data_IF_726173122873
#
_entry.id   IF_726173122873
#
_cell.length_a   1.000
_cell.length_b   1.000
_cell.length_c   1.000
_cell.angle_alpha   90.00
_cell.angle_beta   90.00
_cell.angle_gamma   90.00
#
_symmetry.space_group_name_H-M   'P 1'
#
loop_
_entity.id
_entity.type
_entity.pdbx_description
1 polymer ?
#
# COMPACT_ATOMS: atom_id res chain seq x y z
N UNK A 1 25.74 -14.92 -0.88
CA UNK A 1 25.53 -13.71 -1.08
C UNK A 1 24.39 -13.33 -1.47
N UNK A 2 24.16 -13.77 -3.00
CA UNK A 2 23.11 -13.72 -4.06
C UNK A 2 21.76 -13.79 -3.01
N UNK A 3 21.23 -14.72 -2.65
CA UNK A 3 19.80 -14.87 -2.16
C UNK A 3 19.46 -13.46 -1.02
N UNK A 4 20.52 -13.82 0.07
CA UNK A 4 20.66 -12.27 0.61
C UNK A 4 20.19 -11.04 0.12
N UNK A 5 20.82 -10.69 -1.26
CA UNK A 5 20.53 -9.49 -1.90
C UNK A 5 19.01 -9.84 -2.46
N UNK A 6 18.73 -11.45 -2.83
CA UNK A 6 17.40 -11.18 -3.15
C UNK A 6 16.28 -10.98 -2.69
N UNK A 7 16.42 -11.56 -1.61
CA UNK A 7 15.73 -11.18 -0.16
C UNK A 7 15.78 -9.99 0.31
N UNK A 8 16.62 -9.19 0.54
CA UNK A 8 16.83 -8.22 1.01
C UNK A 8 16.49 -6.94 -0.08
N UNK A 9 16.30 -6.88 -0.90
CA UNK A 9 15.77 -6.21 -2.35
C UNK A 9 14.28 -5.94 -2.26
N UNK A 10 13.67 -7.64 -2.03
CA UNK A 10 12.39 -7.70 -1.85
C UNK A 10 12.04 -7.62 -1.06
N UNK A 11 11.97 -7.43 -0.15
CA UNK A 11 11.40 -7.10 1.26
C UNK A 11 11.60 -5.66 1.16
N UNK A 12 12.73 -4.55 0.84
CA UNK A 12 12.80 -3.10 0.91
C UNK A 12 11.43 -2.86 0.03
N UNK A 13 12.02 -3.42 -1.19
CA UNK A 13 10.52 -2.86 -2.81
C UNK A 13 8.86 -2.98 -2.37
N UNK A 14 8.84 -4.66 -1.87
CA UNK A 14 7.50 -4.91 -1.94
C UNK A 14 6.98 -5.65 -0.29
N UNK A 15 7.96 -5.20 0.69
CA UNK A 15 7.54 -5.58 2.58
C UNK A 15 6.41 -4.31 2.76
N UNK A 16 6.57 -3.44 2.49
CA UNK A 16 5.82 -2.43 2.97
C UNK A 16 4.36 -2.58 2.39
N UNK A 17 4.12 -3.33 1.31
CA UNK A 17 3.29 -3.12 0.26
C UNK A 17 2.51 -4.33 0.61
N UNK A 18 3.17 -5.76 0.72
CA UNK A 18 2.88 -6.82 1.18
C UNK A 18 1.71 -6.98 2.60
N UNK A 19 2.50 -5.93 3.82
CA UNK A 19 2.09 -5.61 4.65
C UNK A 19 0.85 -4.96 5.21
N UNK A 20 0.75 -4.15 4.05
CA UNK A 20 -0.75 -3.15 3.57
C UNK A 20 -1.63 -4.65 2.88
N UNK A 21 -1.33 -4.90 1.88
CA UNK A 21 -1.94 -6.25 1.60
C UNK A 21 -2.61 -7.17 2.79
N UNK A 22 -1.77 -7.69 3.79
CA UNK A 22 -2.33 -8.82 4.26
C UNK A 22 -2.68 -7.96 5.34
N UNK A 23 -2.75 -6.75 5.99
CA UNK A 23 -3.31 -6.19 7.07
C UNK A 23 -4.33 -5.51 6.36
N UNK A 24 -4.88 -4.82 5.38
CA UNK A 24 -5.88 -4.03 5.07
C UNK A 24 -6.92 -4.97 4.54
N UNK A 25 -6.02 -5.46 2.83
CA UNK A 25 -6.94 -5.63 1.95
C UNK A 25 -7.41 -7.14 1.88
N UNK A 26 -6.73 -7.89 2.63
CA UNK A 26 -6.98 -9.60 2.33
C UNK A 26 -8.49 -9.88 3.32
N UNK A 27 -8.51 -8.74 4.32
CA UNK A 27 -9.66 -9.21 5.05
C UNK A 27 -11.23 -9.34 4.16
N UNK A 28 -11.13 -8.63 3.16
CA UNK A 28 -12.22 -8.56 2.45
C UNK A 28 -12.59 -8.57 1.02
N UNK A 29 -13.05 -9.66 0.48
CA UNK A 29 -12.38 -10.01 -1.11
C UNK A 29 -13.39 -8.84 -2.10
N UNK A 30 -14.50 -8.04 -1.74
CA UNK A 30 -14.29 -6.58 -2.83
C UNK A 30 -12.98 -5.74 -2.88
N UNK A 31 -12.58 -5.70 -1.41
CA UNK A 31 -10.68 -5.16 -1.83
C UNK A 31 -10.15 -5.68 -2.67
N UNK A 32 -9.77 -7.14 -3.12
CA UNK A 32 -9.02 -7.95 -3.35
C UNK A 32 -9.36 -7.53 -4.78
N UNK A 33 -10.79 -7.76 -5.49
CA UNK A 33 -11.42 -7.08 -6.81
C UNK A 33 -11.15 -6.09 -7.05
N UNK A 34 -11.24 -4.82 -5.80
CA UNK A 34 -10.76 -3.61 -6.37
C UNK A 34 -9.06 -3.61 -6.88
N UNK A 35 -8.22 -4.17 -5.87
CA UNK A 35 -7.15 -4.34 -6.48
C UNK A 35 -6.39 -4.63 -7.62
N UNK A 36 -7.19 -5.94 -7.34
CA UNK A 36 -6.73 -6.62 -9.21
C UNK A 36 -7.25 -5.57 -10.39
N UNK A 37 -8.29 -5.34 -10.05
CA UNK A 37 -8.74 -4.72 -11.42
C UNK A 37 -7.62 -3.06 -11.37
N UNK A 38 -7.58 -2.75 -10.27
CA UNK A 38 -6.72 -1.01 -10.36
C UNK A 38 -5.35 -1.70 -10.91
N UNK A 39 -4.50 -2.89 -10.55
CA UNK A 39 -3.59 -3.79 -11.22
C UNK A 39 -3.67 -3.70 -12.97
N UNK A 40 -4.73 -3.98 -13.30
CA UNK A 40 -4.99 -4.20 -14.62
C UNK A 40 -5.62 -2.84 -15.35
N UNK A 41 -5.82 -1.73 -14.68
CA UNK A 41 -6.12 -0.88 -15.43
C UNK A 41 -4.45 -0.23 -15.76
N UNK A 42 -4.01 -0.05 -14.71
CA UNK A 42 -2.41 0.28 -14.90
C UNK A 42 -1.87 -0.46 -15.80
N UNK A 43 -1.76 -1.69 -15.99
CA UNK A 43 -1.32 -2.28 -17.36
C UNK A 43 -1.78 -2.20 -19.00
N UNK A 44 -3.03 -1.87 -18.91
CA UNK A 44 -3.78 -1.46 -19.89
C UNK A 44 -3.10 0.13 -20.77
N UNK A 45 -3.30 0.94 -19.16
CA UNK A 45 -2.43 2.04 -19.65
C UNK A 45 -0.98 2.26 -20.21
N UNK A 46 -0.28 0.97 -19.79
CA UNK A 46 1.12 1.10 -20.09
C UNK A 46 1.64 0.19 -21.22
N UNK A 47 0.49 -0.70 -21.91
CA UNK A 47 0.23 -1.72 -22.90
C UNK A 47 0.01 0.01 -24.10
N UNK A 48 -0.88 0.78 -23.48
CA UNK A 48 -1.31 1.53 -24.71
C UNK A 48 -0.40 2.68 -25.22
N UNK A 49 0.38 2.82 -23.84
CA UNK A 49 2.05 4.13 -24.30
C UNK A 49 2.79 3.30 -24.81
N UNK A 50 3.13 2.35 -24.66
CA UNK A 50 3.89 0.82 -25.24
C UNK A 50 3.69 1.11 -26.76
N UNK A 51 2.61 0.70 -26.51
CA UNK A 51 2.23 0.94 -28.42
C UNK A 51 2.31 2.25 -29.42
N UNK A 52 2.34 3.22 -28.56
CA UNK A 52 2.52 4.43 -29.37
C UNK A 52 4.03 4.88 -29.35
N UNK A 53 4.99 4.21 -27.99
CA UNK A 53 6.25 4.93 -27.89
C UNK A 53 6.60 3.40 -29.52
N UNK A 54 6.50 2.44 -29.22
CA UNK A 54 6.68 1.50 -30.47
C UNK A 54 6.96 1.67 -31.75
N UNK A 55 5.36 2.60 -32.39
CA UNK A 55 5.05 3.31 -33.38
C UNK A 55 6.36 4.55 -33.84
N UNK A 56 6.39 5.30 -32.98
CA UNK A 56 7.07 6.42 -32.67
C UNK A 56 8.54 6.12 -33.04
N UNK A 57 9.17 4.37 -32.48
CA UNK A 57 10.74 4.04 -32.62
C UNK A 57 10.71 3.65 -34.03
N UNK A 58 9.75 3.12 -34.62
CA UNK A 58 9.98 2.21 -36.12
C UNK A 58 9.47 3.40 -36.90
N UNK A 59 8.75 4.55 -36.57
CA UNK A 59 8.67 5.87 -37.74
C UNK A 59 10.45 6.24 -37.95
N UNK A 60 10.74 6.30 -36.75
CA UNK A 60 12.26 7.19 -36.72
C UNK A 60 13.80 6.49 -36.84
N UNK A 61 14.32 7.20 -37.09
CA UNK A 61 15.49 6.80 -38.01
C UNK A 61 16.25 6.39 -36.56
N UNK A 62 16.82 4.75 -36.87
CA UNK A 62 17.53 4.07 -35.38
C UNK A 62 18.70 5.07 -35.49
N UNK A 63 19.38 5.39 -36.31
CA UNK A 63 20.90 5.88 -35.97
C UNK A 63 20.92 7.27 -35.50
N UNK A 64 19.97 7.81 -34.94
CA UNK A 64 19.93 9.02 -34.51
C UNK A 64 19.60 9.14 -33.05
N UNK A 65 20.98 8.82 -32.26
CA UNK A 65 21.04 8.66 -30.87
C UNK A 65 20.39 9.41 -29.77
N UNK A 66 20.18 11.11 -30.60
CA UNK A 66 19.62 12.45 -29.28
C UNK A 66 17.73 12.18 -29.94
N UNK A 67 17.93 11.54 -31.21
CA UNK A 67 16.12 11.39 -31.67
C UNK A 67 15.45 10.10 -30.47
N UNK A 68 16.24 9.10 -30.27
CA UNK A 68 16.13 7.59 -29.80
C UNK A 68 15.51 8.04 -28.16
N UNK A 69 17.11 9.10 -27.60
CA UNK A 69 16.74 9.22 -26.25
C UNK A 69 15.34 10.46 -26.20
N UNK A 70 15.30 11.39 -27.18
CA UNK A 70 14.15 12.02 -27.03
C UNK A 70 12.80 11.71 -27.05
N UNK A 71 12.81 10.23 -27.95
CA UNK A 71 11.97 9.56 -27.42
C UNK A 71 11.15 8.69 -26.31
N UNK A 72 12.57 8.35 -25.80
CA UNK A 72 12.36 7.66 -24.42
C UNK A 72 11.74 8.79 -23.62
N UNK A 73 12.24 9.69 -23.24
CA UNK A 73 11.31 10.61 -22.47
C UNK A 73 10.77 11.02 -22.95
N UNK A 74 10.18 11.25 -24.18
CA UNK A 74 8.76 11.44 -24.69
C UNK A 74 7.54 9.86 -23.75
N UNK A 75 8.42 9.14 -24.62
CA UNK A 75 6.94 7.23 -24.25
C UNK A 75 6.86 7.57 -22.22
N UNK A 76 8.38 7.88 -21.77
CA UNK A 76 7.88 7.92 -20.26
C UNK A 76 6.96 9.34 -19.77
N UNK A 77 7.26 9.95 -20.06
CA UNK A 77 6.26 11.03 -19.75
C UNK A 77 5.03 11.15 -20.19
N UNK A 78 4.53 10.67 -21.77
CA UNK A 78 3.00 9.92 -22.27
C UNK A 78 2.69 8.83 -21.42
N UNK A 79 3.55 8.02 -21.36
CA UNK A 79 3.63 6.92 -20.29
C UNK A 79 2.26 7.46 -18.95
N UNK A 80 3.33 8.50 -18.08
CA UNK A 80 2.41 9.26 -16.86
C UNK A 80 0.98 9.78 -17.31
N UNK A 81 1.17 10.56 -18.58
CA UNK A 81 -0.65 10.95 -18.58
C UNK A 81 -1.03 9.99 -18.85
N UNK A 82 -0.85 9.06 -19.53
CA UNK A 82 -2.09 7.73 -19.86
C UNK A 82 -2.43 6.99 -18.31
N UNK A 83 -1.38 6.73 -17.21
CA UNK A 83 -1.56 6.32 -16.30
C UNK A 83 -2.31 6.84 -15.21
N UNK A 84 -2.38 8.42 -15.45
CA UNK A 84 -3.68 9.23 -14.62
C UNK A 84 -4.80 9.36 -15.44
N UNK A 85 -5.32 9.32 -16.74
CA UNK A 85 -6.05 8.99 -17.38
C UNK A 85 -6.84 7.99 -16.95
N UNK A 86 -6.09 6.65 -16.90
CA UNK A 86 -6.48 5.81 -16.50
C UNK A 86 -7.20 5.66 -15.33
N UNK A 87 -6.11 6.18 -14.35
CA UNK A 87 -7.09 6.29 -12.93
C UNK A 87 -8.65 7.15 -13.00
N UNK A 88 -8.50 8.14 -13.86
CA UNK A 88 -9.64 8.91 -13.82
C UNK A 88 -10.63 8.08 -14.38
N UNK A 89 -10.50 7.11 -15.34
CA UNK A 89 -11.55 6.22 -15.54
C UNK A 89 -11.70 5.35 -15.27
N UNK A 90 -11.06 4.46 -14.18
CA UNK A 90 -11.31 3.74 -13.09
C UNK A 90 -11.69 4.28 -11.57
N UNK A 91 -11.59 5.64 -11.06
CA UNK A 91 -12.09 6.26 -10.34
C UNK A 91 -14.33 6.30 -10.78
N UNK A 92 -14.31 6.66 -12.36
CA UNK A 92 -15.76 6.98 -12.48
C UNK A 92 -16.50 5.35 -12.68
N UNK A 93 -15.27 4.16 -13.21
CA UNK A 93 -16.13 2.91 -13.03
C UNK A 93 -16.73 2.24 -11.58
N UNK A 94 -15.83 2.44 -10.71
CA UNK A 94 -15.60 2.28 -9.35
C UNK A 94 -16.82 3.04 -8.84
N UNK A 95 -16.73 4.55 -8.78
CA UNK A 95 -18.09 5.17 -8.52
C UNK A 95 -19.77 4.47 -8.99
N UNK A 96 -19.59 4.17 -10.09
CA UNK A 96 -20.98 3.81 -11.00
C UNK A 96 -20.83 2.16 -11.21
N UNK A 97 -20.07 1.58 -10.31
CA UNK A 97 -20.20 0.03 -9.71
C UNK A 97 -20.91 0.52 -8.36
N UNK A 98 -19.95 1.20 -7.26
CA UNK A 98 -20.68 1.46 -5.59
C UNK A 98 -22.06 2.18 -6.21
N UNK A 99 -22.62 2.94 -7.25
CA UNK A 99 -23.97 3.26 -7.26
C UNK A 99 -25.30 2.28 -7.78
N UNK A 100 -24.98 1.35 -8.21
CA UNK A 100 -25.25 -0.06 -8.93
C UNK A 100 -25.40 -0.92 -7.57
N UNK A 101 -23.96 -1.03 -7.06
CA UNK A 101 -24.11 -1.71 -5.63
C UNK A 101 -25.22 -1.46 -4.48
N UNK A 102 -24.98 -0.27 -4.74
CA UNK A 102 -26.32 0.33 -3.31
C UNK A 102 -27.55 0.17 -4.07
N UNK A 103 -27.81 0.78 -5.21
CA UNK A 103 -29.25 0.48 -6.15
C UNK A 103 -30.31 -1.09 -5.43
N UNK A 104 -28.97 -1.77 -5.06
CA UNK A 104 -29.64 -3.44 -5.61
C UNK A 104 -29.21 -4.00 -3.79
N UNK A 105 -28.95 -3.60 -3.09
CA UNK A 105 -28.81 -3.51 -1.82
C UNK A 105 -29.92 -3.70 -0.98
N UNK A 106 -30.64 -4.46 -0.31
CA UNK A 106 -31.77 -4.53 0.33
C UNK A 106 -31.56 -3.44 1.78
N UNK A 107 -30.71 -3.42 2.30
CA UNK A 107 -30.40 -2.23 3.74
C UNK A 107 -29.60 -0.58 2.88
N UNK A 108 -29.96 -0.63 1.25
CA UNK A 108 -29.37 0.63 1.32
C UNK A 108 -27.49 1.33 1.36
N UNK A 109 -27.44 0.43 2.05
CA UNK A 109 -26.15 0.55 2.82
C UNK A 109 -24.90 0.56 1.50
N UNK A 110 -23.73 1.48 1.43
CA UNK A 110 -22.90 1.21 0.69
C UNK A 110 -21.82 -0.20 1.27
N UNK A 111 -21.56 -1.12 0.65
CA UNK A 111 -20.53 -2.18 1.10
C UNK A 111 -19.01 -1.69 1.64
N UNK A 112 -18.85 -0.66 0.79
CA UNK A 112 -17.38 -0.19 1.45
C UNK A 112 -17.44 1.14 0.68
N UNK A 113 -16.49 2.74 1.56
CA UNK A 113 -16.30 3.47 1.60
C UNK A 113 -15.43 3.94 0.43
N UNK A 114 -15.73 5.45 -0.67
CA UNK A 114 -15.11 5.60 -1.50
C UNK A 114 -13.64 5.92 -0.97
N UNK A 115 -13.13 6.30 0.21
CA UNK A 115 -11.75 6.38 0.69
C UNK A 115 -10.83 4.99 0.57
N UNK A 116 -11.37 4.15 1.15
CA UNK A 116 -11.30 2.64 1.02
C UNK A 116 -10.87 2.51 -0.33
N UNK A 117 -12.00 2.53 -1.54
CA UNK A 117 -11.41 2.24 -2.74
C UNK A 117 -10.66 3.29 -3.02
N UNK A 118 -10.43 4.18 -2.79
CA UNK A 118 -9.24 5.27 -3.46
C UNK A 118 -7.85 4.66 -2.69
N UNK A 119 -7.61 4.19 -1.40
CA UNK A 119 -6.78 3.61 -1.13
C UNK A 119 -6.46 2.16 -1.32
N UNK A 120 -7.09 1.26 -2.13
CA UNK A 120 -7.06 -0.11 -2.43
C UNK A 120 -6.66 -0.16 -3.88
N UNK A 121 -7.41 0.77 -4.41
CA UNK A 121 -6.94 1.40 -6.00
C UNK A 121 -5.69 1.91 -6.15
N UNK A 122 -5.29 2.51 -5.34
CA UNK A 122 -3.62 3.41 -5.32
C UNK A 122 -2.41 2.18 -4.77
N UNK A 123 -2.81 1.36 -3.90
CA UNK A 123 -2.06 0.29 -3.86
C UNK A 123 -2.05 -0.95 -4.96
N UNK A 124 -2.89 -1.12 -6.10
CA UNK A 124 -3.14 -1.95 -6.98
C UNK A 124 -2.02 -0.94 -8.36
N UNK A 125 -2.35 0.16 -7.98
CA UNK A 125 -1.26 0.94 -9.01
C UNK A 125 -0.15 0.84 -9.36
N UNK A 126 0.62 0.98 -7.65
CA UNK A 126 1.45 0.88 -7.21
C UNK A 126 2.23 -1.06 -7.32
N UNK A 127 1.14 -1.78 -6.68
CA UNK A 127 2.02 -3.14 -6.61
C UNK A 127 2.24 -3.31 -8.15
N UNK A 128 1.34 -3.00 -9.72
CA UNK A 128 2.01 -3.56 -10.14
C UNK A 128 3.07 -2.41 -11.16
N UNK A 129 2.81 -1.46 -10.54
CA UNK A 129 4.35 -0.20 -11.15
C UNK A 129 5.60 -0.91 -10.65
N UNK A 130 5.57 -1.32 -9.35
CA UNK A 130 6.68 -2.15 -8.92
C UNK A 130 7.07 -3.41 -8.94
N UNK A 131 5.74 -3.89 -9.68
CA UNK A 131 6.47 -5.49 -10.33
C UNK A 131 7.00 -5.31 -11.62
N UNK A 132 6.47 -4.15 -12.57
CA UNK A 132 7.09 -3.92 -13.85
C UNK A 132 8.54 -3.15 -14.38
N UNK A 133 8.74 -2.75 -12.52
CA UNK A 133 10.29 -2.34 -12.05
C UNK A 133 11.37 -2.80 -11.60
N UNK A 134 10.76 -3.91 -11.00
CA UNK A 134 11.86 -4.74 -10.03
C UNK A 134 11.90 -6.36 -9.95
N UNK A 135 10.66 -6.83 -10.95
CA UNK A 135 10.74 -7.80 -10.85
C UNK A 135 11.66 -8.90 -11.89
N UNK A 136 12.38 -8.11 -13.10
CA UNK A 136 13.01 -8.47 -13.93
C UNK A 136 14.09 -8.59 -13.28
N UNK A 137 14.50 -7.12 -12.48
CA UNK A 137 16.21 -7.04 -11.88
C UNK A 137 16.44 -7.74 -10.53
N UNK A 138 15.30 -8.36 -10.20
CA UNK A 138 15.59 -9.49 -8.87
C UNK A 138 15.66 -11.20 -9.68
N UNK A 139 15.00 -11.23 -10.96
CA UNK A 139 15.65 -12.24 -11.47
C UNK A 139 17.24 -12.64 -11.25
N UNK A 140 17.75 -11.01 -11.78
CA UNK A 140 19.48 -11.12 -11.97
C UNK A 140 19.75 -11.14 -10.89
N UNK A 141 19.42 -10.25 -9.92
CA UNK A 141 20.38 -10.48 -8.15
C UNK A 141 20.32 -11.81 -7.55
N UNK A 142 19.27 -12.78 -8.43
CA UNK A 142 20.05 -14.37 -8.05
C UNK A 142 21.75 -14.93 -8.99
N UNK A 143 21.76 -14.41 -9.49
CA UNK A 143 22.92 -14.67 -10.41
C UNK A 143 24.14 -14.01 -9.29
N UNK A 144 25.06 -15.00 -9.33
CA UNK A 144 26.38 -14.56 -8.71
C UNK A 144 27.44 -13.25 -8.50
N UNK A 145 26.91 -12.56 -9.56
CA UNK A 145 27.83 -11.01 -9.80
C UNK A 145 26.67 -10.36 -9.45
N UNK A 146 27.57 -8.99 -8.82
CA UNK A 146 26.46 -7.92 -8.75
C UNK A 146 27.08 -6.73 -10.20
N UNK A 147 26.18 -5.78 -10.36
CA UNK A 147 26.28 -4.85 -11.35
C UNK A 147 27.70 -3.88 -10.95
N UNK A 148 28.55 -3.64 -12.48
CA UNK A 148 29.69 -2.66 -12.02
C UNK A 148 30.77 -3.20 -12.96
N UNK A 149 31.00 -4.22 -13.21
CA UNK A 149 32.08 -3.93 -14.05
C UNK A 149 32.48 -3.53 -15.33
N UNK A 150 31.15 -2.46 -16.16
CA UNK A 150 31.57 -1.95 -17.00
C UNK A 150 31.94 -0.27 -15.88
N UNK A 151 31.61 -0.57 -14.71
CA UNK A 151 31.64 0.76 -14.24
C UNK A 151 30.64 1.63 -13.47
N UNK A 152 29.04 1.03 -13.85
CA UNK A 152 27.92 0.91 -13.13
C UNK A 152 28.28 0.78 -11.35
N UNK A 153 27.25 1.63 -10.71
CA UNK A 153 27.22 1.50 -9.24
C UNK A 153 27.00 -0.49 -8.76
N UNK A 154 27.61 -0.11 -7.62
CA UNK A 154 27.42 -1.96 -7.27
C UNK A 154 26.13 -1.56 -5.94
N UNK A 155 25.51 -0.49 -6.29
CA UNK A 155 24.62 -0.25 -5.79
C UNK A 155 22.69 -0.69 -6.19
N UNK A 156 22.88 -0.46 -7.66
CA UNK A 156 21.94 -0.21 -8.54
C UNK A 156 21.00 -1.53 -7.73
N UNK A 157 21.11 -2.72 -7.35
CA UNK A 157 19.40 -3.63 -6.94
C UNK A 157 19.33 -2.93 -6.15
N UNK A 158 20.03 -2.45 -4.81
CA UNK A 158 19.27 -1.84 -3.89
C UNK A 158 18.85 -0.44 -4.41
N UNK A 159 19.29 0.47 -5.23
CA UNK A 159 18.65 1.40 -5.10
C UNK A 159 17.49 1.76 -6.09
N UNK A 160 17.44 0.71 -6.72
CA UNK A 160 16.12 0.31 -7.69
C UNK A 160 15.45 -0.70 -6.64
N UNK A 161 15.17 -1.03 -5.80
CA UNK A 161 14.57 -1.66 -4.42
C UNK A 161 13.67 -0.63 -3.55
N UNK A 162 14.53 0.26 -3.52
CA UNK A 162 14.23 1.81 -2.71
C UNK A 162 13.14 2.82 -3.32
N UNK A 163 14.04 2.82 -4.72
CA UNK A 163 13.01 3.64 -5.24
C UNK A 163 11.46 3.20 -6.12
N UNK A 164 11.35 1.23 -6.35
CA UNK A 164 10.41 0.37 -6.17
C UNK A 164 9.41 0.74 -5.33
N UNK A 165 9.61 1.10 -3.68
CA UNK A 165 8.90 1.07 -2.86
C UNK A 165 8.78 2.75 -2.63
N UNK A 166 9.46 3.67 -2.88
CA UNK A 166 8.51 4.71 -3.12
C UNK A 166 7.83 4.97 -4.49
N UNK A 167 7.98 4.00 -5.39
CA UNK A 167 6.91 4.74 -6.23
C UNK A 167 5.47 3.62 -5.98
N UNK A 168 5.35 2.65 -5.11
CA UNK A 168 4.14 1.82 -4.42
C UNK A 168 3.90 3.09 -3.64
N UNK A 169 4.37 3.62 -2.55
CA UNK A 169 3.48 4.36 -1.69
C UNK A 169 3.04 5.47 -2.37
N UNK A 170 4.14 5.84 -3.37
CA UNK A 170 3.36 7.24 -4.02
C UNK A 170 2.15 7.00 -5.10
N UNK A 171 1.92 5.90 -5.41
CA UNK A 171 1.09 5.58 -5.98
C UNK A 171 -0.65 5.21 -5.49
N UNK A 172 -0.16 5.07 -4.27
CA UNK A 172 -1.14 4.62 -2.81
C UNK A 172 -1.43 5.63 -2.35
N UNK A 173 -0.52 7.48 -2.33
CA UNK A 173 -1.06 8.45 -2.12
C UNK A 173 -2.06 9.12 -2.87
N UNK A 174 -0.84 9.40 -4.48
CA UNK A 174 -1.47 9.61 -5.07
C UNK A 174 -3.14 9.19 -5.66
N UNK A 175 -3.48 8.07 -5.15
CA UNK A 175 -4.83 7.22 -5.75
C UNK A 175 -5.58 8.24 -4.49
N UNK A 176 -4.81 8.16 -3.41
CA UNK A 176 -6.22 8.35 -2.27
C UNK A 176 -6.41 10.27 -2.71
N UNK A 177 -5.35 10.92 -2.91
CA UNK A 177 -5.71 12.43 -3.38
C UNK A 177 -6.34 12.71 -4.59
N UNK A 178 -6.18 11.97 -5.56
CA UNK A 178 -6.67 12.17 -6.68
C UNK A 178 -8.46 11.59 -6.89
N UNK A 179 -9.01 10.54 -5.81
CA UNK A 179 -9.88 10.25 -5.54
C UNK A 179 -10.84 11.53 -4.84
N UNK A 180 -10.33 12.06 -3.99
CA UNK A 180 -10.09 12.77 -2.49
C UNK A 180 -10.56 14.13 -3.73
N UNK A 181 -9.61 14.84 -4.52
CA UNK A 181 -10.15 16.15 -5.76
C UNK A 181 -11.15 15.43 -6.81
N UNK A 182 -11.61 14.51 -7.18
CA UNK A 182 -12.56 14.21 -7.90
C UNK A 182 -14.31 14.18 -7.28
N UNK A 183 -14.37 13.73 -5.89
CA UNK A 183 -15.33 13.91 -5.23
C UNK A 183 -15.38 15.02 -4.68
N UNK A 184 -14.28 16.29 -4.29
CA UNK A 184 -14.73 17.38 -3.71
C UNK A 184 -14.22 18.27 -5.02
N UNK A 185 -14.60 17.94 -6.08
CA UNK A 185 -14.43 18.93 -7.58
C UNK A 185 -12.80 19.90 -7.29
N UNK A 186 -12.10 19.28 -6.67
CA UNK A 186 -10.57 20.34 -6.47
C UNK A 186 -9.86 19.63 -7.69
N UNK A 187 -9.92 20.47 -8.85
CA UNK A 187 -9.45 19.79 -9.78
C UNK A 187 -7.51 20.60 -9.90
N UNK A 188 -7.24 21.27 -8.57
CA UNK A 188 -6.33 21.69 -8.37
C UNK A 188 -5.68 20.54 -7.78
N UNK A 189 -5.86 19.48 -6.82
CA UNK A 189 -5.29 18.34 -6.03
C UNK A 189 -5.06 17.30 -7.15
N UNK A 190 -6.11 17.17 -8.31
CA UNK A 190 -5.95 16.64 -9.29
C UNK A 190 -4.64 16.57 -9.92
N UNK A 191 -4.46 17.82 -10.80
CA UNK A 191 -3.33 18.98 -11.57
C UNK A 191 -2.04 18.61 -10.44
N UNK A 192 -1.69 19.07 -9.06
CA UNK A 192 -0.84 18.60 -8.40
C UNK A 192 0.04 16.96 -8.03
N UNK A 193 -0.97 15.82 -8.23
CA UNK A 193 -1.28 14.46 -8.49
C UNK A 193 0.05 14.28 -10.02
N UNK A 194 -0.75 14.85 -11.07
CA UNK A 194 -0.12 14.54 -12.42
C UNK A 194 1.43 15.29 -12.16
N UNK A 195 1.56 16.53 -11.86
CA UNK A 195 3.10 17.11 -11.45
C UNK A 195 3.81 16.55 -10.84
N UNK A 196 3.02 16.57 -9.76
CA UNK A 196 3.83 15.04 -8.64
C UNK A 196 4.65 13.98 -9.09
N UNK A 197 3.61 13.11 -9.81
CA UNK A 197 3.99 11.98 -10.87
C UNK A 197 5.42 12.50 -11.82
N UNK A 198 4.54 13.34 -13.12
CA UNK A 198 5.87 13.43 -13.57
C UNK A 198 7.33 14.42 -13.27
N UNK A 199 6.99 14.69 -11.98
CA UNK A 199 8.31 15.17 -11.38
C UNK A 199 9.03 14.13 -11.24
N UNK A 200 8.62 13.02 -10.57
CA UNK A 200 9.05 11.82 -9.79
C UNK A 200 9.55 11.18 -11.01
N UNK A 201 9.31 10.67 -12.24
CA UNK A 201 9.46 10.36 -13.00
C UNK A 201 10.45 10.95 -13.99
N UNK A 202 10.36 12.16 -13.78
CA UNK A 202 11.45 13.12 -14.38
C UNK A 202 12.71 12.91 -13.81
N UNK A 203 12.56 13.03 -12.22
CA UNK A 203 14.04 12.66 -11.38
C UNK A 203 14.62 11.16 -11.92
N UNK A 204 14.28 10.34 -11.96
CA UNK A 204 14.90 9.15 -12.51
C UNK A 204 15.61 9.46 -13.74
N UNK A 205 15.24 10.49 -14.87
CA UNK A 205 16.39 10.68 -15.86
C UNK A 205 17.91 10.73 -15.32
N UNK A 206 17.75 11.54 -14.18
CA UNK A 206 19.48 11.96 -13.59
C UNK A 206 20.25 10.65 -13.03
N UNK A 207 19.46 9.46 -13.33
CA UNK A 207 20.65 8.19 -12.61
C UNK A 207 21.43 8.44 -14.05
N UNK A 208 23.04 8.26 -13.39
CA UNK A 208 22.87 7.16 -12.31
C UNK A 208 23.30 7.73 -11.33
N UNK A 209 22.88 9.55 -11.22
CA UNK A 209 23.21 10.27 -10.07
C UNK A 209 21.95 10.29 -8.95
N UNK A 210 22.33 8.97 -7.75
CA UNK A 210 21.25 8.60 -7.12
C UNK A 210 20.51 9.30 -6.22
N UNK A 211 21.54 10.36 -5.88
CA UNK A 211 21.23 11.66 -4.88
C UNK A 211 19.82 12.71 -5.27
N UNK A 212 20.16 12.74 -7.02
CA UNK A 212 18.94 13.81 -7.67
C UNK A 212 17.94 13.02 -7.82
N UNK A 213 18.24 11.67 -7.83
CA UNK A 213 16.13 10.35 -8.09
C UNK A 213 15.81 10.19 -6.65
N UNK A 214 16.24 9.13 -5.99
CA UNK A 214 16.25 8.94 -4.35
C UNK A 214 15.69 9.86 -3.73
N UNK A 215 16.76 10.91 -2.85
CA UNK A 215 16.15 11.63 -2.13
C UNK A 215 14.89 12.71 -2.59
N UNK A 216 15.31 13.56 -3.85
CA UNK A 216 13.86 13.86 -3.99
C UNK A 216 12.54 13.21 -3.85
N UNK A 217 12.60 12.24 -4.14
CA UNK A 217 11.71 10.92 -4.32
C UNK A 217 10.79 11.11 -3.16
N UNK A 218 11.77 10.36 -1.68
CA UNK A 218 11.71 10.08 -0.32
C UNK A 218 11.25 11.42 0.26
N UNK A 219 11.76 12.67 0.00
CA UNK A 219 11.50 13.71 0.77
C UNK A 219 9.78 14.49 0.37
N UNK A 220 9.48 13.98 -1.29
CA UNK A 220 8.58 13.73 -1.70
C UNK A 220 6.83 13.00 -1.41
N UNK A 221 7.40 11.73 -0.65
CA UNK A 221 7.12 10.42 -0.55
C UNK A 221 6.48 11.28 1.03
N UNK A 222 7.11 11.86 1.63
CA UNK A 222 7.21 11.52 2.95
C UNK A 222 6.17 13.35 3.23
N UNK A 223 6.49 13.85 2.47
CA UNK A 223 5.40 15.33 2.17
C UNK A 223 4.13 15.06 2.17
N UNK A 224 3.84 14.29 0.65
CA UNK A 224 2.51 13.62 0.30
C UNK A 224 1.84 12.51 1.73
N UNK A 225 2.74 11.76 1.76
CA UNK A 225 2.40 11.06 3.27
C UNK A 225 1.80 11.92 4.68
N UNK A 226 2.16 12.94 4.83
CA UNK A 226 1.77 13.78 5.85
C UNK A 226 0.44 14.81 5.39
N UNK A 227 0.03 14.76 4.42
CA UNK A 227 -0.70 15.50 3.82
C UNK A 227 -2.29 14.35 4.01
N UNK A 228 -1.95 13.37 2.96
CA UNK A 228 -2.75 12.38 3.23
C UNK A 228 -3.24 12.22 4.59
N UNK A 229 -2.24 11.93 5.46
CA UNK A 229 -2.65 11.74 6.97
C UNK A 229 -3.86 12.35 7.55
N UNK A 230 -3.83 13.63 6.60
CA UNK A 230 -4.95 14.53 7.06
C UNK A 230 -6.03 14.64 6.41
N UNK A 231 -5.92 13.94 5.16
CA UNK A 231 -7.41 13.80 4.16
C UNK A 231 -8.11 12.20 4.76
N UNK A 232 -7.35 11.37 5.02
CA UNK A 232 -7.90 10.22 5.87
C UNK A 232 -8.77 11.04 7.44
N UNK A 233 -10.34 11.05 7.24
CA UNK A 233 -10.63 11.21 8.38
C UNK A 233 -10.24 10.11 9.27
N UNK A 234 -10.10 10.61 10.30
CA UNK A 234 -9.35 9.01 12.03
C UNK A 234 -11.02 8.31 11.26
N UNK A 235 -10.70 6.91 11.08
CA UNK A 235 -12.05 5.99 11.02
C UNK A 235 -12.09 6.40 12.81
N UNK A 236 -13.26 6.35 13.08
CA UNK A 236 -14.37 6.21 14.26
C UNK A 236 -13.88 4.77 15.12
N UNK A 237 -12.81 4.31 15.15
CA UNK A 237 -12.07 3.37 16.17
C UNK A 237 -12.01 4.60 17.19
N UNK A 238 -12.59 4.64 18.62
CA UNK A 238 -12.14 5.61 19.41
C UNK A 238 -10.86 5.74 19.87
N UNK A 239 -9.76 6.76 18.97
CA UNK A 239 -8.35 6.70 18.90
C UNK A 239 -8.61 8.03 19.28
N UNK A 240 -8.04 9.01 19.98
CA UNK A 240 -7.67 10.44 20.17
C UNK A 240 -6.63 10.76 19.32
N UNK A 241 -6.49 11.95 18.40
CA UNK A 241 -5.47 12.27 17.19
C UNK A 241 -3.97 12.42 18.22
N UNK A 242 -2.89 13.45 17.59
CA UNK A 242 -1.80 13.47 17.93
C UNK A 242 -1.05 13.53 19.55
N UNK A 243 -2.01 13.56 20.21
CA UNK A 243 -1.44 13.92 21.62
C UNK A 243 -1.45 12.40 22.29
N UNK A 244 -1.98 11.14 21.48
CA UNK A 244 -1.79 9.87 21.83
C UNK A 244 -0.51 9.50 21.91
N UNK A 245 0.62 10.32 21.30
CA UNK A 245 2.19 9.63 21.52
C UNK A 245 2.77 10.29 22.99
N UNK A 246 2.09 11.03 23.59
CA UNK A 246 2.64 10.90 25.31
C UNK A 246 2.14 9.57 25.64
N UNK A 247 3.30 8.81 26.32
CA UNK A 247 3.45 7.78 26.88
C UNK A 247 3.10 8.19 28.39
N UNK A 248 1.53 8.27 29.21
CA UNK A 248 1.15 8.06 30.27
C UNK A 248 2.44 7.21 31.24
N UNK A 249 2.77 7.99 31.61
CA UNK A 249 3.62 7.02 32.82
C UNK A 249 2.53 6.26 33.85
N UNK A 250 2.68 4.95 33.54
CA UNK A 250 2.50 3.65 34.35
C UNK A 250 2.91 4.04 35.80
N UNK A 251 2.10 4.56 37.17
CA UNK A 251 1.73 5.02 37.78
C UNK A 251 1.88 3.30 39.11
N UNK A 252 2.92 3.09 39.75
CA UNK A 252 3.46 1.56 40.63
C UNK A 252 2.40 1.15 40.91
N UNK A 253 1.59 0.52 40.89
CA UNK A 253 0.35 -0.63 41.35
C UNK A 253 -0.47 -0.93 40.87
N UNK A 254 -0.78 -0.55 39.29
CA UNK A 254 -2.42 -0.80 38.62
C UNK A 254 -1.59 -2.47 37.80
N UNK A 255 -2.20 -3.57 38.14
CA UNK A 255 -1.95 -5.06 37.59
C UNK A 255 -2.52 -4.60 35.87
N UNK A 256 -1.96 -5.79 34.92
CA UNK A 256 -2.39 -5.17 33.61
C UNK A 256 -3.67 -5.94 33.24
N UNK A 257 -4.32 -5.97 33.88
CA UNK A 257 -6.03 -6.82 34.03
C UNK A 257 -7.25 -6.17 34.87
N UNK A 258 -7.75 -5.30 34.10
CA UNK A 258 -8.39 -4.40 34.79
C UNK A 258 -9.55 -4.78 36.07
N UNK A 259 -9.31 -5.79 36.85
CA UNK A 259 -10.52 -6.15 37.64
C UNK A 259 -10.35 -5.56 38.90
N UNK A 260 -11.31 -4.93 39.70
CA UNK A 260 -11.25 -4.16 40.81
C UNK A 260 -10.82 -5.02 42.05
N UNK A 261 -10.27 -4.90 43.12
CA UNK A 261 -9.72 -5.57 44.35
C UNK A 261 -10.85 -6.18 44.66
N UNK A 262 -10.50 -7.71 45.36
CA UNK A 262 -11.90 -8.55 46.27
C UNK A 262 -12.19 -7.94 47.14
N UNK A 263 -13.15 -7.67 48.18
CA UNK A 263 -13.31 -7.13 49.58
C UNK A 263 -13.18 -8.26 50.06
N UNK A 264 -12.34 -8.48 51.07
CA UNK A 264 -12.08 -9.94 51.43
C UNK A 264 -12.88 -9.66 53.36
N UNK A 265 -14.03 -10.13 53.39
CA UNK A 265 -15.04 -10.01 54.40
C UNK A 265 -15.03 -11.63 55.09
N UNK A 266 -14.65 -12.13 56.35
CA UNK A 266 -15.25 -13.52 56.08
C UNK A 266 -16.27 -13.89 56.64
N UNK A 267 -17.12 -14.81 55.71
CA UNK A 267 -18.16 -15.35 56.11
C UNK A 267 -18.75 -15.94 57.39
N UNK A 268 -19.79 -14.78 58.23
CA UNK A 268 -20.27 -16.29 59.19
C UNK A 268 -20.84 -17.52 58.71
N UNK A 269 -20.94 -18.02 59.06
CA UNK A 269 -22.12 -19.51 58.56
C UNK A 269 -23.40 -19.63 59.76
N UNK A 270 -24.04 -19.65 59.36
CA UNK A 270 -25.32 -20.59 60.23
C UNK A 270 -24.87 -21.46 60.74
N UNK A 271 -25.36 -21.83 61.74
CA UNK A 271 -25.46 -23.28 62.68
C UNK A 271 -26.65 -23.57 62.54
N UNK A 272 -26.74 -25.17 61.70
CA UNK A 272 -27.91 -25.85 61.65
C UNK A 272 -27.21 -27.45 61.15
N UNK A 273 -27.73 -28.23 62.01
CA UNK A 273 -27.55 -29.94 62.49
C UNK A 273 -28.38 -30.63 61.25
N UNK A 274 -27.21 -31.32 60.59
CA UNK A 274 -28.03 -32.98 60.26
C UNK A 274 -27.11 -33.57 59.56
N UNK A 275 -26.56 -34.92 60.23
CA UNK A 275 -26.58 -35.96 60.03
C UNK A 275 -25.23 -36.53 59.19
N UNK A 276 -24.66 -37.99 59.79
CA UNK A 276 -23.86 -38.46 58.84
C UNK A 276 -24.14 -39.10 57.62
N UNK A 277 -24.00 -39.34 56.62
CA UNK A 277 -24.01 -40.83 55.70
C UNK A 277 -22.60 -41.25 55.35
N UNK A 278 -22.54 -42.32 55.35
CA UNK A 278 -21.21 -43.26 55.20
C UNK A 278 -21.22 -43.31 53.88
N UNK A 279 -20.05 -43.69 53.42
CA UNK A 279 -19.20 -45.23 52.45
C UNK A 279 -18.98 -44.93 51.39
N UNK A 280 -18.31 -45.66 50.34
CA UNK A 280 -17.44 -45.35 49.39
C UNK A 280 -17.81 -45.56 47.68
N UNK A 281 -16.95 -45.87 47.19
CA UNK A 281 -17.33 -45.71 45.74
C UNK A 281 -18.16 -45.75 44.75
N UNK A 282 -17.70 -45.00 43.31
CA UNK A 282 -18.02 -45.02 42.33
C UNK A 282 -17.32 -43.94 41.35
N UNK A 283 -16.16 -44.58 40.41
CA UNK A 283 -16.01 -44.82 38.58
C UNK A 283 -15.85 -43.45 37.95
N UNK A 284 -14.74 -43.28 37.16
CA UNK A 284 -14.19 -43.34 36.39
C UNK A 284 -15.00 -42.86 34.73
N UNK A 285 -14.49 -42.50 34.30
CA UNK A 285 -14.49 -42.12 32.67
C UNK A 285 -15.47 -41.09 31.95
N UNK A 286 -14.61 -40.00 31.67
CA UNK A 286 -15.05 -40.18 30.08
C UNK A 286 -14.09 -38.71 29.53
N UNK A 287 -13.05 -38.48 28.71
CA UNK A 287 -12.54 -37.98 27.69
C UNK A 287 -13.00 -38.56 26.26
N UNK A 288 -13.98 -38.08 25.19
CA UNK A 288 -14.25 -38.76 23.74
C UNK A 288 -14.93 -37.39 23.33
N UNK A 289 -13.61 -36.97 22.08
CA UNK A 289 -13.94 -36.41 20.99
C UNK A 289 -14.45 -34.63 21.27
#
# INVERSE_FOLDING_TARGET
MTLAVFFGCTFIAFGPALSLFLFTIARDPLRIIILIAGAFFWLVSLLLSSLIWFIAVKASDPRDEALQRGLLIFGVMFSVLLQEAFRFLYYKLLRKAIEGLVALSEDGCSPISIQQMAYVAGVGFGLMSGAFSMINLLADALGPGTVGIHGDSQLYFLTSAFMTMVLIFLHTFWGILFFHGCENQRWWEIAAVVLMHLAVSGSTFWNPLYVGSLVPSYLLMAVVGRDVGRWIPAAPVGGRGPASLQLVPVRPGEGFWGLPPGDHRPLQGPEGDFQAGTGPDAVLTRWGY
#
